data_IF_161105447829
#
_entry.id   IF_161105447829
#
_cell.length_a   1.000
_cell.length_b   1.000
_cell.length_c   1.000
_cell.angle_alpha   90.00
_cell.angle_beta   90.00
_cell.angle_gamma   90.00
#
_symmetry.space_group_name_H-M   'P 1'
#
loop_
_entity.id
_entity.type
_entity.pdbx_description
1 polymer ?
#
# COMPACT_ATOMS: atom_id res chain seq x y z
N UNK A 1 20.54 10.48 -5.40
CA UNK A 1 19.75 10.10 -6.81
C UNK A 1 18.29 10.49 -6.70
N UNK A 2 17.86 11.24 -8.05
CA UNK A 2 16.87 11.79 -7.77
C UNK A 2 15.25 11.08 -8.31
N UNK A 3 14.31 10.48 -7.86
CA UNK A 3 13.68 9.49 -8.23
C UNK A 3 12.17 9.77 -7.90
N UNK A 4 11.34 9.14 -8.52
CA UNK A 4 9.87 9.53 -8.69
C UNK A 4 9.15 8.42 -8.55
N UNK A 5 8.30 7.91 -7.60
CA UNK A 5 8.05 6.81 -7.72
C UNK A 5 6.00 7.42 -7.41
N UNK A 6 5.64 6.57 -8.84
CA UNK A 6 4.12 6.80 -9.44
C UNK A 6 3.41 5.59 -9.45
N UNK A 7 2.18 5.46 -8.86
CA UNK A 7 1.56 4.35 -8.46
C UNK A 7 0.31 4.75 -9.06
N UNK A 8 -0.21 4.03 -9.64
CA UNK A 8 -1.84 4.21 -10.37
C UNK A 8 -2.88 3.27 -9.43
N UNK A 9 -4.33 3.26 -9.71
CA UNK A 9 -5.54 2.62 -8.95
C UNK A 9 -5.20 1.09 -9.49
N UNK A 10 -6.51 0.94 -8.69
CA UNK A 10 -5.94 -0.54 -8.79
C UNK A 10 -7.14 -1.17 -7.62
N UNK A 11 -7.72 -0.61 -6.92
CA UNK A 11 -8.59 -1.22 -5.80
C UNK A 11 -7.87 -2.23 -4.75
N UNK A 12 -7.84 -3.07 -4.31
CA UNK A 12 -7.84 -4.34 -3.31
C UNK A 12 -6.57 -5.02 -3.53
N UNK A 13 -6.71 -5.39 -5.30
CA UNK A 13 -5.96 -6.45 -5.81
C UNK A 13 -5.00 -5.64 -6.42
N UNK A 14 -5.30 -4.66 -7.04
CA UNK A 14 -4.05 -3.80 -7.38
C UNK A 14 -3.15 -3.37 -6.37
N UNK A 15 -3.76 -3.02 -5.30
CA UNK A 15 -2.82 -2.93 -4.05
C UNK A 15 -1.76 -3.89 -3.98
N UNK A 16 -2.71 -4.94 -3.52
CA UNK A 16 -1.76 -6.17 -3.15
C UNK A 16 -0.72 -6.49 -4.57
N UNK A 17 -0.76 -6.37 -5.54
CA UNK A 17 0.22 -6.85 -6.70
C UNK A 17 1.25 -5.47 -6.85
N UNK A 18 0.87 -4.30 -6.10
CA UNK A 18 1.93 -3.24 -6.06
C UNK A 18 2.75 -3.24 -4.87
N UNK A 19 2.53 -4.00 -3.87
CA UNK A 19 3.37 -4.48 -2.42
C UNK A 19 4.38 -5.58 -2.76
N UNK A 20 3.86 -6.57 -3.80
CA UNK A 20 4.72 -7.54 -4.54
C UNK A 20 5.75 -7.08 -5.44
N UNK A 21 5.54 -5.89 -6.11
CA UNK A 21 6.17 -5.33 -6.84
C UNK A 21 7.23 -4.51 -6.45
N UNK A 22 6.86 -3.72 -5.27
CA UNK A 22 7.95 -2.98 -4.61
C UNK A 22 8.74 -3.65 -3.78
N UNK A 23 8.48 -5.12 -3.28
CA UNK A 23 9.24 -5.63 -2.57
C UNK A 23 10.20 -6.39 -3.73
N UNK A 24 9.81 -7.01 -4.66
CA UNK A 24 10.57 -7.63 -6.01
C UNK A 24 11.52 -6.10 -6.37
N UNK A 25 11.09 -5.05 -6.45
CA UNK A 25 12.33 -4.26 -6.84
C UNK A 25 13.08 -3.83 -5.82
N UNK A 26 12.74 -3.58 -4.34
CA UNK A 26 13.94 -3.46 -3.36
C UNK A 26 14.51 -4.31 -3.40
N UNK A 27 14.37 -5.66 -3.52
CA UNK A 27 15.24 -6.62 -3.28
C UNK A 27 16.29 -6.61 -4.74
N UNK A 28 15.96 -6.11 -5.61
CA UNK A 28 16.74 -6.66 -6.69
C UNK A 28 17.60 -5.36 -7.07
N UNK A 29 16.76 -4.33 -6.74
CA UNK A 29 17.80 -2.88 -6.71
C UNK A 29 18.56 -2.25 -5.72
N UNK A 30 18.35 -2.71 -4.20
CA UNK A 30 18.87 -2.31 -2.82
C UNK A 30 18.44 -0.73 -2.77
N UNK A 31 17.26 -0.26 -3.67
CA UNK A 31 16.83 1.13 -3.37
C UNK A 31 15.14 0.86 -2.56
N UNK A 32 15.53 2.21 -1.69
CA UNK A 32 14.58 1.84 -0.88
C UNK A 32 13.25 2.92 -1.06
N UNK A 33 11.99 2.53 -1.76
CA UNK A 33 11.11 3.28 -2.24
C UNK A 33 10.60 4.45 -1.37
N UNK A 34 10.70 4.52 -0.20
CA UNK A 34 10.93 5.48 0.65
C UNK A 34 11.74 6.71 0.93
N UNK A 35 12.76 6.40 -0.51
CA UNK A 35 13.73 7.54 -0.73
C UNK A 35 13.46 8.07 -2.05
N UNK A 36 12.28 7.95 -2.61
CA UNK A 36 11.84 8.55 -4.07
C UNK A 36 11.86 9.73 -3.30
N UNK A 37 12.01 11.18 -4.49
CA UNK A 37 11.71 12.49 -3.83
C UNK A 37 10.41 12.58 -4.31
N UNK A 38 9.68 12.44 -5.30
CA UNK A 38 8.32 12.52 -5.86
C UNK A 38 7.26 11.28 -5.20
N UNK A 39 6.66 11.16 -4.29
CA UNK A 39 5.48 9.90 -4.01
C UNK A 39 4.02 10.39 -5.08
N UNK A 40 3.98 9.66 -5.77
CA UNK A 40 2.63 10.36 -6.15
C UNK A 40 1.30 8.89 -6.45
N UNK A 41 0.29 9.28 -6.25
CA UNK A 41 -0.52 7.73 -6.32
C UNK A 41 -1.94 8.36 -6.65
N UNK A 42 -2.59 7.37 -7.04
CA UNK A 42 -4.12 7.57 -7.03
C UNK A 42 -5.31 6.37 -6.45
N UNK A 43 -5.94 6.33 -5.57
CA UNK A 43 -7.21 5.33 -4.62
C UNK A 43 -6.12 4.68 -4.14
N UNK A 44 -6.09 3.02 -4.78
CA UNK A 44 -5.10 2.32 -3.93
C UNK A 44 -3.34 2.65 -4.30
N UNK A 45 -3.34 3.01 -4.99
CA UNK A 45 -1.47 3.65 -5.23
C UNK A 45 -1.82 5.02 -4.43
N UNK A 46 -2.88 5.96 -3.51
CA UNK A 46 -2.53 6.60 -3.17
C UNK A 46 -2.34 6.99 -1.54
N UNK A 47 -3.09 5.51 -1.01
CA UNK A 47 -2.93 4.84 0.37
C UNK A 47 -1.41 4.47 0.43
N UNK A 48 -1.62 3.76 -0.72
CA UNK A 48 0.41 2.80 -0.36
C UNK A 48 1.68 4.20 -0.73
N UNK A 49 1.12 5.19 -0.99
CA UNK A 49 2.93 6.57 -1.10
C UNK A 49 2.04 6.86 0.07
N UNK A 50 1.06 7.40 0.73
CA UNK A 50 1.07 7.78 2.03
C UNK A 50 1.99 6.78 2.83
N UNK A 51 1.52 5.41 3.22
CA UNK A 51 2.21 4.67 3.95
C UNK A 51 3.50 4.53 3.67
N UNK A 52 4.16 4.99 2.32
CA UNK A 52 5.65 5.00 2.19
C UNK A 52 5.82 6.70 2.88
N UNK A 53 5.45 7.30 2.38
CA UNK A 53 5.61 8.92 2.57
C UNK A 53 5.46 8.85 4.30
N UNK A 54 5.01 8.05 4.98
CA UNK A 54 4.88 8.19 6.72
C UNK A 54 5.94 7.33 7.05
N UNK A 55 6.61 6.59 5.99
CA UNK A 55 7.99 5.96 6.43
C UNK A 55 7.55 4.40 6.67
N UNK A 56 6.57 4.06 6.33
CA UNK A 56 6.41 2.49 6.42
C UNK A 56 7.22 1.71 5.16
N UNK A 57 8.16 0.94 5.78
CA UNK A 57 8.77 -0.18 4.87
C UNK A 57 7.87 -0.86 3.97
N UNK A 58 8.90 -0.92 2.59
CA UNK A 58 7.98 -2.59 2.05
C UNK A 58 7.69 -3.51 2.54
N UNK A 59 8.45 -3.85 3.41
CA UNK A 59 8.72 -5.19 4.40
C UNK A 59 7.89 -5.10 5.48
N UNK A 60 7.21 -3.77 5.77
CA UNK A 60 5.72 -4.04 7.02
C UNK A 60 4.59 -3.63 5.70
N UNK A 61 4.43 -3.41 4.80
CA UNK A 61 3.25 -3.67 3.51
C UNK A 61 3.21 -5.07 3.05
N UNK A 62 4.60 -5.71 3.35
CA UNK A 62 4.60 -7.37 2.77
C UNK A 62 3.51 -7.98 4.50
N UNK A 63 4.07 -7.66 5.68
CA UNK A 63 3.78 -7.92 6.47
C UNK A 63 2.30 -7.84 6.95
N UNK A 64 1.55 -6.77 6.50
CA UNK A 64 0.12 -6.47 6.38
C UNK A 64 -0.59 -7.15 5.22
N UNK A 65 -0.20 -7.45 4.19
CA UNK A 65 -0.88 -8.40 3.57
C UNK A 65 -0.77 -9.60 3.70
N UNK A 66 0.43 -10.22 4.46
CA UNK A 66 0.49 -11.39 5.25
C UNK A 66 -0.26 -11.58 6.30
N UNK A 67 -1.15 -10.61 6.74
CA UNK A 67 -1.85 -10.88 8.19
C UNK A 67 -0.36 -10.76 9.53
N UNK A 68 0.72 -10.55 9.28
CA UNK A 68 1.49 -10.81 10.28
C UNK A 68 2.34 -9.05 10.42
N UNK A 69 1.68 -8.28 9.89
CA UNK A 69 2.04 -6.71 10.40
C UNK A 69 1.91 -6.78 12.27
N UNK A 70 3.08 -6.01 12.75
CA UNK A 70 3.47 -5.86 14.34
C UNK A 70 2.55 -4.34 14.27
N UNK A 71 3.21 -3.55 13.47
CA UNK A 71 2.39 -1.83 13.39
C UNK A 71 0.75 -1.79 13.41
N UNK A 72 0.32 -1.52 14.85
CA UNK A 72 -1.16 -1.34 14.54
C UNK A 72 -1.65 -0.48 14.21
N UNK A 73 -1.28 0.63 13.23
CA UNK A 73 -1.83 1.43 12.54
C UNK A 73 -2.02 0.22 10.69
N UNK A 74 -1.09 -0.11 10.61
CA UNK A 74 -1.24 -0.83 9.10
C UNK A 74 -2.64 -2.14 9.80
N UNK A 75 -2.20 -3.13 10.87
CA UNK A 75 -3.18 -3.92 11.30
C UNK A 75 -4.73 -2.99 11.45
N UNK A 76 -4.49 -2.03 11.83
CA UNK A 76 -6.08 -1.30 11.86
C UNK A 76 -6.68 -0.85 10.27
N UNK A 77 -6.02 -0.78 9.91
CA UNK A 77 -5.83 -0.20 8.05
C UNK A 77 -6.29 -1.47 7.03
N UNK A 78 -6.25 -2.33 7.63
CA UNK A 78 -6.30 -4.11 6.49
C UNK A 78 -7.72 -4.20 7.35
N UNK A 79 -8.01 -4.54 8.67
CA UNK A 79 -8.54 -4.60 8.95
C UNK A 79 -9.87 -3.38 9.17
N UNK A 80 -10.03 -2.21 8.40
CA UNK A 80 -11.14 -1.54 8.38
C UNK A 80 -11.36 -1.68 6.54
N UNK A 81 -11.14 -2.75 5.71
CA UNK A 81 -11.29 -3.33 4.50
C UNK A 81 -12.47 -3.32 4.48
N UNK A 82 -13.49 -2.18 3.58
CA UNK A 82 -14.80 -2.32 3.14
C UNK A 82 -15.07 -3.50 2.73
N UNK A 83 -16.39 -4.30 2.93
CA UNK A 83 -17.16 -5.49 2.33
C UNK A 83 -16.81 -5.28 0.72
N UNK A 84 -16.93 -6.46 0.20
CA UNK A 84 -16.90 -6.20 -1.30
C UNK A 84 -18.45 -5.96 -1.90
N UNK A 85 -19.35 -5.83 -1.22
CA UNK A 85 -20.27 -5.57 -1.79
C UNK A 85 -21.31 -4.80 -1.07
N UNK A 86 -21.77 -3.52 -1.63
CA UNK A 86 -22.72 -2.19 -1.13
C UNK A 86 -23.57 -2.71 -0.02
N UNK A 87 -23.72 -2.25 1.38
CA UNK A 87 -25.31 -2.84 1.46
C UNK A 87 -26.21 -3.12 0.94
N UNK A 88 -27.25 -3.99 1.46
CA UNK A 88 -28.51 -3.25 0.58
C UNK A 88 -29.00 -2.32 1.37
N UNK A 89 -29.76 -1.70 0.21
CA UNK A 89 -30.51 -0.81 0.64
C UNK A 89 -31.98 -1.33 1.40
N UNK A 90 -32.38 -0.62 2.60
CA UNK A 90 -33.53 -1.33 3.41
C UNK A 90 -34.59 0.21 3.34
N UNK A 91 -35.78 0.26 3.30
CA UNK A 91 -36.26 1.24 3.96
C UNK A 91 -36.02 1.62 5.07
N UNK A 92 -35.75 3.10 5.60
CA UNK A 92 -35.99 3.47 7.02
C UNK A 92 -37.38 3.40 7.48
#
# INVERSE_FOLDING_TARGET
MTAALVIGCGGTIGGAWTVAALHALAEETGWDPREATVLQGTSAGAELVTMLGGGVAVADLVAMQRGTATDERLRRHIAATPPSLPPIPLPR
#
